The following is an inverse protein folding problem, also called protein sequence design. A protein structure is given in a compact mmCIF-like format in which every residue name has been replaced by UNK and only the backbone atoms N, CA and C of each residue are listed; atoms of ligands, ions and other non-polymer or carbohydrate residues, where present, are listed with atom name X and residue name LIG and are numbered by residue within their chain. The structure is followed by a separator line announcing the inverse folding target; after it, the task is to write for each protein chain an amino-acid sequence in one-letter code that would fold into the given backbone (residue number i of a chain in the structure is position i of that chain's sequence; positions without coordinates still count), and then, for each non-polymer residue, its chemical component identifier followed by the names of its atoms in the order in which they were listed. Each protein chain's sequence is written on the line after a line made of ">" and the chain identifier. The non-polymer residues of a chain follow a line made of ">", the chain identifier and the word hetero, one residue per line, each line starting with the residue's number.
data_IF_082458444586
#
_entry.id   IF_082458444586
#
_cell.length_a   1.000
_cell.length_b   1.000
_cell.length_c   1.000
_cell.angle_alpha   90.00
_cell.angle_beta   90.00
_cell.angle_gamma   90.00
#
_symmetry.space_group_name_H-M   'P 1'
#
loop_
_entity.id
_entity.type
_entity.pdbx_description
1 polymer ?
#
# COMPACT_ATOMS: atom_id res chain seq x y z
N UNK A 1 -3.05 -3.67 19.41
CA UNK A 1 -3.78 -4.06 18.42
C UNK A 1 -2.27 -3.82 17.40
N UNK A 2 -2.93 -4.71 16.42
CA UNK A 2 -1.40 -4.91 15.49
C UNK A 2 -2.26 -3.90 13.94
N UNK A 3 -1.79 -2.69 13.74
CA UNK A 3 -2.07 -1.65 12.33
C UNK A 3 -0.78 -2.02 11.26
N UNK A 4 -0.87 -2.45 10.08
CA UNK A 4 0.10 -2.45 9.27
C UNK A 4 0.25 -1.36 8.43
N UNK A 5 1.37 -1.31 8.54
CA UNK A 5 1.33 0.16 7.63
C UNK A 5 0.89 -0.24 6.17
N UNK A 6 0.83 1.44 6.13
CA UNK A 6 0.01 1.72 4.20
C UNK A 6 0.72 1.39 3.04
N UNK A 7 2.09 0.99 3.08
CA UNK A 7 2.97 1.16 2.53
C UNK A 7 3.08 -0.31 2.03
N UNK A 8 2.37 -1.20 2.73
CA UNK A 8 2.19 -2.70 2.61
C UNK A 8 1.24 -2.81 1.67
N UNK A 9 1.14 -4.25 1.14
CA UNK A 9 -0.14 -4.04 0.08
C UNK A 9 -1.43 -4.83 1.67
N UNK A 10 -0.93 -5.73 2.54
CA UNK A 10 -1.94 -5.83 3.23
C UNK A 10 -2.67 -4.56 4.19
N UNK A 11 -1.75 -3.62 4.44
CA UNK A 11 -1.95 -2.14 5.10
C UNK A 11 -2.90 -1.12 4.75
N UNK A 12 -2.10 -1.53 2.98
CA UNK A 12 -3.66 -0.65 2.24
C UNK A 12 -4.44 -1.11 1.93
N UNK A 13 -4.77 -2.34 1.59
CA UNK A 13 -6.02 -3.19 1.15
C UNK A 13 -6.82 -3.08 2.83
N UNK A 14 -6.75 -3.21 3.56
CA UNK A 14 -7.15 -2.66 5.10
C UNK A 14 -7.42 -1.51 4.82
N UNK A 15 -6.57 -0.54 4.87
CA UNK A 15 -7.26 0.67 4.72
C UNK A 15 -8.15 1.21 3.58
N UNK A 16 -7.83 0.79 2.36
CA UNK A 16 -8.89 0.80 1.31
C UNK A 16 -10.25 0.65 1.65
N UNK A 17 -10.61 -0.78 2.15
CA UNK A 17 -12.07 -0.99 2.78
C UNK A 17 -12.52 -0.59 3.87
N UNK A 18 -11.73 0.14 5.00
CA UNK A 18 -11.89 1.09 6.03
C UNK A 18 -12.59 1.97 5.62
N UNK A 19 -11.71 2.77 4.78
CA UNK A 19 -11.69 4.64 4.41
C UNK A 19 -12.85 4.70 3.03
N UNK A 20 -13.58 3.59 2.51
CA UNK A 20 -13.86 3.96 1.63
C UNK A 20 -15.11 4.73 1.71
N UNK A 21 -15.09 6.25 1.21
CA UNK A 21 -15.62 7.41 1.94
C UNK A 21 -17.17 7.22 0.79
N UNK A 22 -17.91 5.98 0.12
CA UNK A 22 -19.17 6.00 -0.09
C UNK A 22 -19.58 4.45 -0.62
N UNK A 23 -19.92 3.92 0.69
CA UNK A 23 -20.30 2.54 1.00
C UNK A 23 -21.16 1.88 0.04
N UNK A 24 -22.02 3.19 -0.87
CA UNK A 24 -23.01 2.67 -1.99
C UNK A 24 -22.10 2.11 -3.01
N UNK A 25 -20.92 2.74 -3.21
CA UNK A 25 -20.19 3.13 -4.41
C UNK A 25 -19.14 2.32 -4.53
N UNK A 26 -18.76 1.21 -3.38
CA UNK A 26 -17.46 0.64 -3.02
C UNK A 26 -17.22 -0.26 -4.18
N UNK A 27 -16.38 -0.32 -4.94
CA UNK A 27 -16.21 -1.49 -5.74
C UNK A 27 -14.79 -2.21 -5.40
N UNK A 28 -15.08 -3.60 -4.92
CA UNK A 28 -14.08 -5.02 -4.62
C UNK A 28 -12.72 -4.50 -5.51
N UNK A 29 -11.78 -4.55 -5.02
CA UNK A 29 -10.51 -4.64 -6.16
C UNK A 29 -9.69 -5.90 -5.55
N UNK A 30 -8.79 -6.89 -6.53
CA UNK A 30 -7.73 -7.41 -6.19
C UNK A 30 -6.18 -6.45 -5.83
N UNK A 31 -5.49 -6.80 -5.22
CA UNK A 31 -4.35 -6.45 -5.00
C UNK A 31 -3.74 -5.69 -6.40
N UNK A 32 -2.74 -4.64 -5.92
CA UNK A 32 -2.52 -3.55 -6.92
C UNK A 32 -2.12 -2.42 -6.48
N UNK A 33 -0.84 -2.23 -7.57
CA UNK A 33 -0.32 -1.09 -6.85
C UNK A 33 -0.74 0.43 -6.94
N UNK A 34 -2.43 0.72 -7.34
CA UNK A 34 -2.39 1.97 -7.33
C UNK A 34 -3.64 1.99 -5.47
N UNK A 35 -3.33 0.98 -5.11
CA UNK A 35 -3.86 0.89 -3.35
C UNK A 35 -2.42 1.26 -2.81
N UNK A 36 -1.70 1.56 -2.98
CA UNK A 36 -0.30 2.19 -2.48
C UNK A 36 0.02 3.91 -2.34
N UNK A 37 0.55 4.16 -1.39
CA UNK A 37 0.85 5.43 -1.21
C UNK A 37 1.35 6.15 -2.53
N UNK A 38 1.47 7.10 -3.08
CA UNK A 38 2.00 6.98 -3.96
C UNK A 38 3.94 7.63 -3.79
N UNK A 39 5.14 7.40 -4.31
CA UNK A 39 6.14 7.54 -4.77
C UNK A 39 6.23 9.24 -4.72
N UNK A 40 7.38 9.67 -3.54
CA UNK A 40 7.31 11.06 -3.44
C UNK A 40 8.28 11.29 -4.99
N UNK A 41 9.29 10.66 -5.22
CA UNK A 41 9.76 11.02 -6.83
C UNK A 41 9.09 10.34 -7.67
N UNK A 42 9.02 10.86 -8.63
CA UNK A 42 8.35 10.30 -10.37
C UNK A 42 8.81 9.82 -11.08
N UNK A 43 8.80 8.32 -11.19
CA UNK A 43 9.40 7.35 -11.83
C UNK A 43 8.36 7.00 -13.09
N UNK A 44 8.94 7.61 -14.47
CA UNK A 44 8.07 7.33 -15.79
C UNK A 44 7.93 5.97 -16.17
N UNK A 45 9.33 5.39 -16.07
CA UNK A 45 8.96 4.03 -16.24
C UNK A 45 8.27 2.71 -15.32
N UNK A 46 7.55 2.03 -15.71
CA UNK A 46 6.64 1.45 -15.35
C UNK A 46 6.78 0.34 -14.07
N UNK A 47 8.15 -0.68 -14.72
CA UNK A 47 8.47 -1.73 -13.80
C UNK A 47 9.42 -0.72 -13.18
N UNK A 48 10.11 0.49 -13.05
CA UNK A 48 11.18 0.43 -12.16
C UNK A 48 10.06 1.39 -11.26
N UNK A 49 8.91 1.65 -11.53
CA UNK A 49 7.93 2.39 -10.32
C UNK A 49 7.68 1.61 -9.77
N UNK A 50 7.18 0.19 -9.89
CA UNK A 50 6.53 -0.92 -9.27
C UNK A 50 7.70 -1.43 -8.39
N UNK A 51 9.27 -2.04 -8.80
CA UNK A 51 9.53 -2.26 -8.25
C UNK A 51 10.41 -1.29 -6.94
N UNK A 52 10.27 -0.21 -7.31
CA UNK A 52 10.56 1.28 -6.28
C UNK A 52 9.42 0.85 -4.74
N UNK A 53 8.03 0.29 -5.48
CA UNK A 53 6.94 0.83 -4.35
C UNK A 53 7.24 -1.06 -3.89
N UNK A 54 7.64 -1.64 -4.54
CA UNK A 54 7.42 -3.00 -3.59
C UNK A 54 8.83 -2.72 -2.73
N UNK A 55 10.08 -2.62 -2.80
CA UNK A 55 11.10 -1.81 -2.30
C UNK A 55 11.20 -1.62 -0.39
N UNK A 56 10.18 -0.40 -1.10
CA UNK A 56 9.53 0.72 0.13
C UNK A 56 8.60 -0.14 0.96
N UNK A 57 7.69 -0.91 0.27
CA UNK A 57 6.96 -1.53 1.17
C UNK A 57 7.97 -2.87 2.14
N UNK A 58 8.97 -3.16 1.51
CA UNK A 58 9.51 -4.21 2.10
C UNK A 58 10.18 -4.00 2.86
N UNK A 59 10.76 -2.60 3.25
CA UNK A 59 11.77 -1.57 3.98
C UNK A 59 10.72 -1.48 5.52
N UNK A 60 9.20 -1.00 4.99
CA UNK A 60 8.30 -0.56 5.71
C UNK A 60 8.04 -2.00 6.83
N UNK A 61 7.79 -3.24 5.72
CA UNK A 61 7.24 -4.17 6.44
C UNK A 61 8.10 -4.95 7.89
N UNK A 62 9.54 -4.76 7.18
CA UNK A 62 10.57 -4.92 7.96
C UNK A 62 11.22 -4.26 9.35
N UNK A 63 10.71 -2.98 8.99
CA UNK A 63 10.61 -2.19 10.30
C UNK A 63 9.89 -1.98 11.03
N UNK A 64 8.50 -2.55 10.11
CA UNK A 64 6.73 -2.85 11.39
C UNK A 64 7.22 -4.04 12.25
N UNK A 65 8.01 -5.35 11.88
CA UNK A 65 8.53 -6.52 12.48
C UNK A 65 9.25 -6.22 13.78
N UNK A 66 10.02 -5.14 13.51
CA UNK A 66 10.89 -4.35 14.81
C UNK A 66 9.73 -3.98 16.02
N UNK A 67 8.88 -3.99 15.68
CA UNK A 67 7.85 -2.59 16.69
C UNK A 67 7.16 -3.71 17.07
N UNK A 68 6.85 -4.90 16.86
CA UNK A 68 6.22 -5.97 17.42
C UNK A 68 7.24 -6.91 19.01
#
# INVERSE_FOLDING_TARGET
>A
EVVFPRETMIGSMAYYISHAKNNKNFQPMNANFGLLPSLETRIKDKKERYEAQANRALDYLENFKKTL
#
